data_IF_980115677634
#
_entry.id   IF_980115677634
#
_cell.length_a   1.000
_cell.length_b   1.000
_cell.length_c   1.000
_cell.angle_alpha   90.00
_cell.angle_beta   90.00
_cell.angle_gamma   90.00
#
_symmetry.space_group_name_H-M   'P 1'
#
loop_
_entity.id
_entity.type
_entity.pdbx_description
1 polymer ?
#
# COMPACT_ATOMS: atom_id res chain seq x y z
N UNK A 1 12.03 -9.97 -4.33
CA UNK A 1 11.77 -8.49 -4.21
C UNK A 1 9.99 -8.63 -2.88
N UNK A 2 10.22 -8.76 -2.04
CA UNK A 2 9.11 -9.20 -1.02
C UNK A 2 8.07 -7.99 -1.13
N UNK A 3 6.96 -8.90 -0.83
CA UNK A 3 5.79 -7.91 -0.90
C UNK A 3 6.06 -6.76 -0.39
N UNK A 4 6.32 -6.17 0.85
CA UNK A 4 6.30 -4.92 1.47
C UNK A 4 7.51 -4.38 0.59
N UNK A 5 8.71 -4.58 0.80
CA UNK A 5 9.92 -4.19 -0.18
C UNK A 5 8.97 -3.27 -1.60
N UNK A 6 8.57 -4.09 -1.64
CA UNK A 6 7.77 -3.78 -3.51
C UNK A 6 6.77 -2.02 -3.38
N UNK A 7 6.21 -2.78 -2.09
CA UNK A 7 5.37 -1.30 -1.29
C UNK A 7 5.96 -0.03 -1.19
N UNK A 8 6.54 -0.34 -0.69
CA UNK A 8 7.71 0.32 0.04
C UNK A 8 8.02 1.44 -1.32
N UNK A 9 8.69 0.62 -2.04
CA UNK A 9 9.61 1.46 -3.40
C UNK A 9 8.34 1.72 -3.94
N UNK A 10 7.02 1.76 -4.01
CA UNK A 10 5.99 2.16 -4.72
C UNK A 10 5.52 3.29 -4.09
N UNK A 11 5.54 3.30 -2.81
CA UNK A 11 5.29 4.43 -1.93
C UNK A 11 6.50 5.68 -1.83
N UNK A 12 7.08 4.95 -2.11
CA UNK A 12 8.71 5.94 -2.45
C UNK A 12 8.11 6.98 -3.45
N UNK A 13 8.29 6.06 -4.94
CA UNK A 13 8.04 6.99 -5.75
C UNK A 13 7.04 7.47 -6.39
N UNK A 14 5.33 7.23 -5.82
CA UNK A 14 4.32 7.51 -5.95
C UNK A 14 3.71 8.52 -5.04
N UNK A 15 4.39 8.52 -3.83
CA UNK A 15 3.93 9.70 -2.53
C UNK A 15 5.24 10.44 -2.59
N UNK A 16 6.03 10.59 -3.29
CA UNK A 16 7.47 11.18 -2.77
C UNK A 16 8.21 11.63 -1.61
N UNK A 17 7.73 9.79 -0.57
CA UNK A 17 8.45 9.63 0.82
C UNK A 17 9.65 9.48 0.70
N UNK A 18 10.33 9.63 1.96
CA UNK A 18 11.50 9.58 2.16
C UNK A 18 12.04 8.36 2.74
N UNK A 19 12.57 7.21 1.64
CA UNK A 19 12.50 6.37 1.90
C UNK A 19 12.78 5.87 3.40
N UNK A 20 13.94 6.39 3.81
CA UNK A 20 14.55 6.26 5.44
C UNK A 20 13.77 6.29 6.77
N UNK A 21 12.84 7.09 6.13
CA UNK A 21 11.44 7.33 7.03
C UNK A 21 10.17 6.82 7.03
N UNK A 22 9.98 5.56 5.96
CA UNK A 22 9.10 5.15 5.66
C UNK A 22 8.67 4.03 6.96
N UNK A 23 8.17 4.41 7.90
CA UNK A 23 7.83 3.37 8.92
C UNK A 23 6.43 2.21 8.16
N UNK A 24 6.65 1.17 8.35
CA UNK A 24 5.42 0.78 7.79
C UNK A 24 4.16 0.61 9.13
N UNK A 25 4.38 0.76 10.16
CA UNK A 25 3.60 1.03 11.41
C UNK A 25 2.86 2.46 11.41
N UNK A 26 3.61 3.06 10.72
CA UNK A 26 3.48 4.51 10.97
C UNK A 26 1.89 4.65 10.52
N UNK A 27 0.96 5.43 10.73
CA UNK A 27 -0.65 5.71 10.03
C UNK A 27 -0.02 6.83 8.98
N UNK A 28 -0.63 6.28 7.41
CA UNK A 28 -0.29 7.36 6.49
C UNK A 28 -0.50 8.95 6.73
N UNK A 29 -1.63 8.98 7.19
CA UNK A 29 -1.72 10.31 7.73
C UNK A 29 -0.74 11.38 8.51
N UNK A 30 0.17 10.20 9.12
CA UNK A 30 1.20 11.09 10.08
C UNK A 30 2.39 11.36 8.96
N UNK A 31 2.40 10.39 7.73
CA UNK A 31 3.14 10.62 6.67
C UNK A 31 2.53 11.83 5.60
N UNK A 32 1.72 12.38 6.02
CA UNK A 32 1.32 13.54 5.23
C UNK A 32 0.58 13.37 3.73
N UNK A 33 0.34 11.89 3.61
CA UNK A 33 -0.95 11.46 2.41
C UNK A 33 -2.25 11.32 3.34
N UNK A 34 -2.84 12.57 2.38
CA UNK A 34 -4.63 12.93 2.35
C UNK A 34 -4.69 11.93 1.65
N UNK A 35 -6.84 12.36 1.91
CA UNK A 35 -7.37 11.03 1.55
C UNK A 35 -7.79 10.87 -0.14
N UNK A 36 -7.58 11.87 -0.68
CA UNK A 36 -7.21 11.81 -2.57
C UNK A 36 -6.11 11.01 -2.89
N UNK A 37 -4.59 11.55 -2.49
CA UNK A 37 -3.29 10.92 -2.04
C UNK A 37 -3.87 9.29 -1.98
N UNK A 38 -3.97 8.88 -0.85
CA UNK A 38 -4.22 7.77 -0.57
C UNK A 38 -5.05 6.63 -1.64
N UNK A 39 -6.14 7.36 -1.94
CA UNK A 39 -7.05 6.47 -2.66
C UNK A 39 -6.15 6.58 -4.49
N UNK A 40 -5.48 7.53 -4.64
CA UNK A 40 -4.72 7.65 -6.03
C UNK A 40 -3.30 6.72 -6.03
N UNK A 41 -2.98 6.38 -4.91
CA UNK A 41 -1.36 5.45 -4.39
C UNK A 41 -2.75 3.97 -4.30
N UNK A 42 -3.71 3.82 -3.99
CA UNK A 42 -3.99 2.39 -3.62
C UNK A 42 -4.76 1.98 -5.60
N UNK A 43 -4.81 2.88 -6.68
CA UNK A 43 -5.26 2.52 -7.72
C UNK A 43 -3.75 2.11 -8.39
N UNK A 44 -2.70 2.56 -8.17
CA UNK A 44 -1.38 2.18 -8.41
C UNK A 44 -0.88 1.29 -7.88
N UNK A 45 -1.48 0.96 -6.59
CA UNK A 45 -1.30 -1.04 -5.73
C UNK A 45 -1.72 -2.14 -6.54
N UNK A 46 -3.40 -1.11 -7.16
CA UNK A 46 -3.94 -2.44 -7.48
C UNK A 46 -3.71 -2.81 -9.16
N UNK A 47 -2.87 -1.64 -9.98
CA UNK A 47 -2.00 -1.86 -11.37
C UNK A 47 -1.29 -2.73 -10.87
N UNK A 48 -0.11 -2.08 -9.96
CA UNK A 48 1.10 -3.30 -9.99
C UNK A 48 1.15 -4.22 -9.36
N UNK A 49 0.34 -4.94 -8.77
CA UNK A 49 0.22 -6.09 -8.03
C UNK A 49 -1.23 -6.98 -8.51
N UNK A 50 -1.60 -6.33 -9.62
CA UNK A 50 -3.04 -7.12 -10.41
C UNK A 50 -4.26 -7.45 -9.03
N UNK A 51 -4.18 -6.51 -7.78
CA UNK A 51 -5.17 -6.85 -6.98
C UNK A 51 -6.38 -5.90 -7.15
N UNK A 52 -7.07 -5.77 -6.41
CA UNK A 52 -8.27 -5.29 -5.89
C UNK A 52 -8.34 -5.01 -4.66
N UNK A 53 -8.52 -3.78 -4.49
CA UNK A 53 -9.05 -3.10 -3.15
C UNK A 53 -10.26 -2.38 -2.70
N UNK A 54 -11.19 -3.09 -2.17
CA UNK A 54 -12.82 -2.20 -1.81
C UNK A 54 -12.65 -1.12 -0.64
N UNK A 55 -13.67 -0.38 -0.86
CA UNK A 55 -14.30 0.34 -0.56
C UNK A 55 -14.28 0.08 1.07
N UNK A 56 -14.46 -1.20 1.66
CA UNK A 56 -14.52 -1.44 2.80
C UNK A 56 -12.98 -1.38 3.24
N UNK A 57 -12.24 -2.95 2.07
CA UNK A 57 -10.58 -2.69 2.44
C UNK A 57 -9.95 -1.36 2.86
N UNK A 58 -10.10 -0.16 2.07
CA UNK A 58 -9.66 1.00 1.99
C UNK A 58 -9.94 1.70 3.12
N UNK A 59 -10.85 1.03 4.08
CA UNK A 59 -11.35 2.18 5.25
C UNK A 59 -10.44 0.96 6.89
N UNK A 60 -9.96 -0.34 6.06
CA UNK A 60 -9.06 -0.85 7.24
C UNK A 60 -7.74 -0.76 6.73
N UNK A 61 -6.88 0.02 5.81
CA UNK A 61 -5.81 -0.02 5.33
C UNK A 61 -5.44 1.58 6.04
N UNK A 62 -4.47 1.51 6.78
CA UNK A 62 -4.01 2.55 7.77
C UNK A 62 -2.74 2.74 7.67
N UNK A 63 -1.69 1.95 7.72
CA UNK A 63 -0.42 2.04 7.43
C UNK A 63 -0.17 1.04 6.20
N UNK A 64 1.41 1.11 5.95
CA UNK A 64 1.86 0.50 5.15
C UNK A 64 1.86 -1.08 5.50
N UNK A 65 1.90 -1.43 6.70
CA UNK A 65 2.03 -2.78 7.25
C UNK A 65 0.45 -3.08 6.75
N UNK A 66 -0.72 -2.31 7.01
CA UNK A 66 -1.76 -2.98 6.87
C UNK A 66 -2.06 -3.85 5.21
N UNK A 67 -1.92 -2.58 4.41
CA UNK A 67 -1.59 -2.98 3.45
C UNK A 67 -0.67 -4.35 2.39
N UNK A 68 0.35 -4.30 3.03
CA UNK A 68 1.12 -5.47 2.54
C UNK A 68 0.35 -6.71 3.10
N UNK A 69 -0.28 -6.88 3.98
CA UNK A 69 -1.05 -7.87 4.46
C UNK A 69 -2.35 -8.22 3.68
N UNK A 70 -2.98 -7.10 2.87
CA UNK A 70 -3.79 -7.49 2.19
C UNK A 70 -3.42 -8.26 0.73
N UNK A 71 -2.64 -6.97 0.48
CA UNK A 71 -2.11 -7.60 -0.50
C UNK A 71 -1.18 -9.03 -0.70
N UNK A 72 -0.46 -9.41 0.13
CA UNK A 72 -0.39 -10.53 0.15
C UNK A 72 -1.45 -11.90 0.47
N UNK A 73 -2.25 -11.35 0.72
CA UNK A 73 -3.58 -12.41 1.18
C UNK A 73 -4.18 -12.19 -0.12
N UNK A 74 -4.42 -10.91 -0.96
CA UNK A 74 -5.24 -11.31 -2.05
C UNK A 74 -4.27 -12.10 -3.24
N UNK A 75 -2.99 -11.93 -3.11
CA UNK A 75 -2.21 -12.24 -4.20
C UNK A 75 -2.07 -14.10 -4.34
N UNK A 76 -1.99 -14.61 -2.83
CA UNK A 76 -2.47 -15.81 -2.12
C UNK A 76 -3.28 -16.51 -3.00
N UNK A 77 -5.10 -15.77 -2.77
CA UNK A 77 -5.90 -16.20 -2.99
C UNK A 77 -6.07 -16.18 -4.37
N UNK A 78 -5.09 -14.89 -5.25
CA UNK A 78 -5.54 -15.57 -6.93
C UNK A 78 -4.69 -16.57 -7.03
N UNK A 79 -3.42 -17.14 -6.25
CA UNK A 79 -2.55 -17.87 -6.78
C UNK A 79 -1.26 -17.74 -7.28
N UNK A 80 -1.14 -16.41 -7.26
CA UNK A 80 -0.23 -15.53 -7.97
C UNK A 80 1.59 -15.45 -6.91
N UNK A 81 0.99 -15.75 -5.59
CA UNK A 81 2.09 -16.13 -4.42
C UNK A 81 2.74 -17.19 -4.35
#
# INVERSE_FOLDING_TARGET
MDTLARIKDLATRELSLDPGKLDPQAPLADLGVDSLTFIEFMFKVEDEFGVKVSDEDLRKIKCLADLERHVAASLQAAGKA
#
